data_IF_951341323227
#
_entry.id   IF_951341323227
#
_cell.length_a   1.000
_cell.length_b   1.000
_cell.length_c   1.000
_cell.angle_alpha   90.00
_cell.angle_beta   90.00
_cell.angle_gamma   90.00
#
_symmetry.space_group_name_H-M   'P 1'
#
loop_
_entity.id
_entity.type
_entity.pdbx_description
1 polymer ?
#
# COMPACT_ATOMS: atom_id res chain seq x y z
N UNK A 1 21.63 -19.58 -24.48
CA UNK A 1 20.09 -18.73 -24.16
C UNK A 1 20.13 -18.69 -22.52
N UNK A 2 19.77 -19.92 -22.29
CA UNK A 2 19.32 -20.47 -21.23
C UNK A 2 20.06 -19.57 -20.08
N UNK A 3 21.18 -19.89 -20.10
CA UNK A 3 21.92 -19.72 -18.67
C UNK A 3 21.85 -18.15 -18.47
N UNK A 4 21.98 -17.31 -19.72
CA UNK A 4 22.26 -15.48 -19.53
C UNK A 4 21.26 -15.33 -18.81
N UNK A 5 19.91 -15.94 -19.67
CA UNK A 5 18.23 -15.34 -19.23
C UNK A 5 18.18 -16.16 -17.80
N UNK A 6 18.51 -16.65 -17.03
CA UNK A 6 18.66 -17.56 -15.80
C UNK A 6 19.36 -16.58 -14.40
N UNK A 7 20.23 -16.09 -15.35
CA UNK A 7 21.46 -14.85 -14.53
C UNK A 7 20.50 -14.04 -14.64
N UNK A 8 20.09 -13.46 -15.11
CA UNK A 8 19.22 -12.16 -15.50
C UNK A 8 18.33 -11.93 -14.54
N UNK A 9 17.60 -13.05 -14.72
CA UNK A 9 16.02 -13.53 -13.32
C UNK A 9 16.83 -13.09 -12.48
N UNK A 10 17.78 -14.11 -11.63
CA UNK A 10 18.34 -14.30 -10.67
C UNK A 10 18.71 -13.23 -9.80
N UNK A 11 19.55 -12.16 -10.68
CA UNK A 11 20.27 -11.06 -10.63
C UNK A 11 18.81 -10.04 -10.35
N UNK A 12 17.93 -9.97 -10.94
CA UNK A 12 16.84 -9.04 -10.47
C UNK A 12 16.68 -9.45 -9.49
N UNK A 13 15.89 -10.88 -9.31
CA UNK A 13 15.08 -11.01 -8.17
C UNK A 13 15.97 -11.06 -6.64
N UNK A 14 17.37 -10.80 -6.76
CA UNK A 14 18.11 -10.87 -5.84
C UNK A 14 18.13 -9.45 -4.89
N UNK A 15 18.32 -8.56 -6.54
CA UNK A 15 18.39 -7.13 -6.39
C UNK A 15 16.31 -6.51 -5.62
N UNK A 16 15.42 -7.42 -6.22
CA UNK A 16 14.55 -7.12 -5.55
C UNK A 16 13.88 -7.64 -4.02
N UNK A 17 14.72 -8.29 -3.66
CA UNK A 17 14.87 -8.93 -1.85
C UNK A 17 15.25 -7.60 -1.57
N UNK A 18 16.93 -7.79 -1.87
CA UNK A 18 17.28 -6.41 -1.19
C UNK A 18 16.63 -5.33 -1.08
N UNK A 19 15.69 -4.93 -2.10
CA UNK A 19 15.31 -3.80 -1.50
C UNK A 19 13.81 -3.73 -1.17
N UNK A 20 13.16 -4.85 -0.91
CA UNK A 20 12.28 -5.40 -0.04
C UNK A 20 12.73 -5.23 1.38
N UNK A 21 13.81 -5.60 1.79
CA UNK A 21 14.33 -5.42 2.94
C UNK A 21 14.56 -4.28 3.45
N UNK A 22 15.07 -2.96 2.55
CA UNK A 22 14.96 -2.26 2.77
C UNK A 22 13.81 -0.99 2.74
N UNK A 23 12.88 -1.51 2.11
CA UNK A 23 11.64 -0.56 2.74
C UNK A 23 11.07 -1.14 3.82
N UNK A 24 11.00 -2.76 4.80
CA UNK A 24 10.71 -2.86 6.11
C UNK A 24 11.56 -2.11 6.96
N UNK A 25 12.58 -1.54 6.97
CA UNK A 25 13.21 -1.21 7.85
C UNK A 25 13.22 0.32 7.80
N UNK A 26 13.00 1.01 6.64
CA UNK A 26 12.13 2.78 6.03
C UNK A 26 10.68 2.86 6.75
N UNK A 27 9.85 1.74 6.37
CA UNK A 27 8.19 1.85 7.18
C UNK A 27 8.60 1.38 8.37
N UNK A 28 9.16 0.54 9.17
CA UNK A 28 9.30 0.36 10.44
C UNK A 28 9.63 1.66 11.64
N UNK A 29 11.01 2.44 10.11
CA UNK A 29 11.49 3.64 11.30
C UNK A 29 10.73 4.87 11.12
N UNK A 30 10.04 5.17 10.20
CA UNK A 30 8.58 5.99 10.09
C UNK A 30 7.76 5.46 11.04
N UNK A 31 7.27 4.80 11.34
CA UNK A 31 5.72 4.31 11.64
C UNK A 31 6.33 4.36 13.93
N UNK A 32 7.19 3.94 13.98
CA UNK A 32 8.24 4.25 15.11
C UNK A 32 8.29 4.96 15.78
N UNK A 33 8.96 6.18 14.69
CA UNK A 33 9.13 7.76 15.34
C UNK A 33 7.59 8.27 15.29
N UNK A 34 6.39 7.95 14.89
CA UNK A 34 5.04 8.65 14.67
C UNK A 34 4.09 7.97 15.96
N UNK A 35 4.38 7.07 16.30
CA UNK A 35 3.85 6.27 17.70
C UNK A 35 4.64 6.42 18.59
N UNK A 36 5.57 6.55 18.70
CA UNK A 36 6.85 7.06 19.94
C UNK A 36 5.89 8.89 20.03
N UNK A 37 5.66 9.45 19.04
CA UNK A 37 5.37 10.73 19.33
C UNK A 37 3.81 10.80 20.06
N UNK A 38 2.95 9.45 19.63
CA UNK A 38 1.48 10.08 19.77
C UNK A 38 1.46 9.72 21.07
N UNK A 39 2.19 8.42 21.33
CA UNK A 39 2.95 8.04 23.12
C UNK A 39 3.18 9.09 24.06
N UNK A 40 3.94 10.11 23.50
CA UNK A 40 4.06 11.38 24.27
C UNK A 40 3.23 12.50 24.64
N UNK A 41 2.65 12.25 23.56
CA UNK A 41 1.21 13.59 23.57
C UNK A 41 -0.13 12.75 24.07
N UNK A 42 -0.03 11.14 24.28
CA UNK A 42 -1.01 11.26 25.18
C UNK A 42 -0.86 11.24 26.50
N UNK A 43 0.33 10.82 26.79
CA UNK A 43 0.63 10.73 28.44
C UNK A 43 0.91 12.19 28.84
N UNK A 44 0.81 13.76 27.87
CA UNK A 44 1.09 14.97 27.86
C UNK A 44 -0.50 15.18 27.89
N UNK A 45 -0.73 15.42 27.03
CA UNK A 45 -2.62 16.47 26.59
C UNK A 45 -3.86 14.91 27.30
N UNK A 46 -4.41 15.86 28.16
CA UNK A 46 -5.52 15.05 28.10
C UNK A 46 -6.99 16.17 27.54
N UNK A 47 -6.35 16.34 26.84
CA UNK A 47 -7.49 17.69 26.12
C UNK A 47 -8.04 17.01 25.30
N UNK A 48 -7.26 15.97 24.13
CA UNK A 48 -7.21 15.51 22.96
C UNK A 48 -6.81 13.90 23.21
N UNK A 49 -7.01 13.44 24.08
CA UNK A 49 -6.89 11.91 24.41
C UNK A 49 -7.57 11.14 24.08
N UNK A 50 -8.22 11.06 23.52
CA UNK A 50 -9.81 10.03 22.16
C UNK A 50 -9.30 9.84 21.27
N UNK A 51 -9.30 11.47 20.65
CA UNK A 51 -8.85 11.37 19.47
C UNK A 51 -7.37 10.93 19.12
N UNK A 52 -6.34 11.45 20.37
CA UNK A 52 -4.94 10.62 19.84
C UNK A 52 -4.75 9.29 20.11
N UNK A 53 -5.50 8.67 21.09
CA UNK A 53 -5.84 7.56 21.15
C UNK A 53 -5.86 6.92 19.99
N UNK A 54 -6.99 6.99 19.08
CA UNK A 54 -7.95 6.57 17.91
C UNK A 54 -6.79 6.46 16.60
N UNK A 55 -6.24 7.97 16.55
CA UNK A 55 -5.20 8.16 15.52
C UNK A 55 -3.62 7.21 15.74
N UNK A 56 -3.58 6.89 17.50
CA UNK A 56 -2.50 5.80 17.29
C UNK A 56 -2.82 4.38 17.18
N UNK A 57 -4.35 4.09 17.43
CA UNK A 57 -5.23 2.90 16.80
C UNK A 57 -4.88 2.14 15.41
N UNK A 58 -5.32 3.64 14.59
CA UNK A 58 -4.95 4.13 12.78
C UNK A 58 -3.91 3.22 12.79
N UNK A 59 -2.76 4.51 12.89
CA UNK A 59 -1.61 4.44 12.26
C UNK A 59 -0.98 2.87 12.87
N UNK A 60 -0.74 2.07 14.28
CA UNK A 60 -0.05 0.91 14.52
C UNK A 60 -1.27 -0.30 13.79
N UNK A 61 -2.31 -0.39 13.50
CA UNK A 61 -3.09 -1.35 12.83
C UNK A 61 -2.81 -1.37 11.29
N UNK A 62 -2.87 -0.27 10.45
CA UNK A 62 -2.01 0.30 9.05
C UNK A 62 -0.22 -0.42 8.91
N UNK A 63 0.47 -0.25 9.88
CA UNK A 63 1.47 -0.19 10.21
C UNK A 63 1.67 -1.66 10.42
N UNK A 64 1.39 -2.33 11.04
CA UNK A 64 1.17 -4.30 10.93
C UNK A 64 0.39 -4.47 9.87
N UNK A 65 -0.85 -4.10 9.41
CA UNK A 65 -0.63 -4.45 8.07
C UNK A 65 0.11 -4.81 6.83
N UNK A 66 0.49 -3.17 6.65
CA UNK A 66 1.83 -2.80 5.71
C UNK A 66 3.11 -3.68 5.64
N UNK A 67 3.24 -4.16 7.39
CA UNK A 67 4.44 -4.75 7.52
C UNK A 67 4.20 -6.05 7.79
N UNK A 68 3.08 -6.80 7.85
CA UNK A 68 3.01 -8.08 7.49
C UNK A 68 2.85 -8.57 5.97
N UNK A 69 2.23 -7.67 4.96
CA UNK A 69 2.26 -7.86 3.85
C UNK A 69 3.89 -7.52 2.77
N UNK A 70 4.97 -6.95 3.23
CA UNK A 70 6.04 -6.52 3.03
C UNK A 70 6.46 -7.82 3.21
N UNK A 71 6.34 -8.22 4.28
CA UNK A 71 7.24 -9.51 4.69
C UNK A 71 6.55 -10.81 4.31
N UNK A 72 5.37 -11.20 4.04
CA UNK A 72 4.53 -11.83 2.87
C UNK A 72 5.95 -12.02 1.75
N UNK A 73 5.72 -10.53 0.92
CA UNK A 73 6.52 -10.61 -0.13
C UNK A 73 8.04 -11.00 -0.61
N UNK A 74 8.27 -10.46 0.96
CA UNK A 74 10.21 -11.03 1.26
C UNK A 74 10.21 -12.77 1.39
N UNK A 75 8.75 -13.37 1.99
CA UNK A 75 9.24 -14.97 2.36
C UNK A 75 8.91 -15.33 0.52
N UNK A 76 8.09 -14.81 -0.14
CA UNK A 76 7.80 -15.18 -1.70
C UNK A 76 8.99 -15.07 -2.87
N UNK A 77 9.58 -13.67 -1.81
CA UNK A 77 10.52 -13.71 -3.32
C UNK A 77 11.80 -14.54 -2.78
N UNK A 78 11.81 -14.73 -1.52
CA UNK A 78 13.18 -15.88 -1.14
C UNK A 78 12.76 -16.76 -1.46
N UNK A 79 11.44 -17.92 -1.69
CA UNK A 79 10.79 -18.79 -2.01
C UNK A 79 11.61 -18.99 -3.60
N UNK A 80 10.82 -17.84 -4.21
CA UNK A 80 11.40 -17.92 -5.75
C UNK A 80 13.15 -17.61 -6.23
N UNK A 81 13.90 -17.13 -5.12
CA UNK A 81 15.25 -17.03 -5.51
C UNK A 81 15.44 -18.76 -5.33
N UNK A 82 15.23 -19.05 -4.19
CA UNK A 82 15.81 -20.83 -3.93
C UNK A 82 15.01 -21.34 -5.27
N UNK A 83 14.01 -21.29 -5.81
CA UNK A 83 13.65 -21.99 -7.15
C UNK A 83 14.67 -21.90 -8.19
N UNK A 84 15.25 -20.49 -8.42
CA UNK A 84 15.51 -20.29 -9.50
C UNK A 84 16.96 -20.55 -9.55
N UNK A 85 17.89 -20.83 -7.99
CA UNK A 85 18.76 -21.41 -7.69
C UNK A 85 18.93 -22.68 -8.42
N UNK A 86 17.95 -23.58 -7.46
CA UNK A 86 18.35 -25.38 -8.25
C UNK A 86 17.73 -25.19 -9.35
N UNK A 87 17.08 -24.37 -9.88
CA UNK A 87 17.28 -24.75 -11.32
C UNK A 87 18.51 -24.36 -12.02
N UNK A 88 19.30 -23.16 -11.27
CA UNK A 88 21.09 -23.40 -12.30
C UNK A 88 21.79 -24.19 -11.84
N UNK A 89 21.47 -25.04 -10.99
CA UNK A 89 21.93 -26.10 -10.22
C UNK A 89 21.94 -28.13 -11.53
N UNK A 90 20.85 -27.44 -12.24
CA UNK A 90 20.36 -28.39 -13.08
C UNK A 90 21.34 -29.01 -14.26
N UNK A 91 22.05 -29.80 -14.76
CA UNK A 91 23.00 -29.77 -15.76
C UNK A 91 22.49 -29.93 -16.86
N UNK A 92 21.24 -30.27 -17.46
CA UNK A 92 20.25 -30.37 -17.97
C UNK A 92 20.07 -29.04 -18.59
N UNK A 93 20.49 -28.42 -19.71
CA UNK A 93 19.86 -27.46 -20.04
C UNK A 93 18.68 -27.57 -20.90
N UNK A 94 18.39 -28.10 -20.89
CA UNK A 94 16.87 -28.16 -21.92
C UNK A 94 15.55 -28.22 -20.50
N UNK A 95 16.08 -29.10 -19.63
CA UNK A 95 15.53 -28.90 -18.31
C UNK A 95 15.31 -27.79 -17.43
N UNK A 96 16.55 -27.35 -17.24
CA UNK A 96 16.46 -25.90 -16.82
C UNK A 96 15.54 -25.01 -17.18
N UNK A 97 15.67 -24.90 -18.54
CA UNK A 97 15.07 -23.80 -19.51
C UNK A 97 13.15 -24.48 -19.35
N UNK A 98 13.09 -25.47 -19.08
CA UNK A 98 11.80 -25.74 -18.83
C UNK A 98 11.13 -24.99 -17.98
N UNK A 99 12.29 -25.56 -16.54
CA UNK A 99 12.10 -25.27 -15.40
C UNK A 99 11.49 -23.49 -15.03
N UNK A 100 12.71 -22.43 -15.56
CA UNK A 100 12.36 -21.57 -15.58
C UNK A 100 11.47 -20.87 -16.21
N UNK A 101 11.09 -21.33 -17.65
CA UNK A 101 9.90 -21.13 -18.21
C UNK A 101 8.28 -21.08 -17.11
N UNK A 102 8.79 -22.16 -16.56
CA UNK A 102 7.19 -22.59 -15.34
C UNK A 102 7.45 -21.18 -14.08
N UNK A 103 8.52 -20.51 -14.05
CA UNK A 103 8.75 -19.33 -12.69
C UNK A 103 8.75 -18.08 -13.80
N UNK A 104 8.88 -18.16 -15.07
CA UNK A 104 8.80 -16.23 -15.76
C UNK A 104 8.31 -16.72 -17.11
N UNK A 105 7.33 -15.91 -17.43
CA UNK A 105 6.54 -16.47 -18.64
C UNK A 105 7.55 -16.41 -19.82
N UNK A 106 7.30 -17.33 -20.50
CA UNK A 106 8.19 -17.73 -21.89
C UNK A 106 8.00 -16.14 -23.15
N UNK A 107 7.02 -15.85 -22.60
CA UNK A 107 7.08 -14.68 -23.77
C UNK A 107 7.12 -13.39 -23.13
N UNK A 108 7.63 -12.97 -22.21
CA UNK A 108 8.40 -11.76 -20.88
C UNK A 108 9.64 -11.43 -21.74
N UNK A 109 9.95 -10.50 -22.15
CA UNK A 109 11.33 -9.48 -22.83
C UNK A 109 11.58 -9.28 -21.14
N UNK A 110 12.60 -9.88 -20.96
CA UNK A 110 13.04 -9.44 -19.64
C UNK A 110 14.34 -7.63 -19.75
N UNK A 111 13.41 -7.09 -19.31
CA UNK A 111 14.19 -5.88 -19.30
C UNK A 111 15.74 -5.95 -18.82
N UNK A 112 16.57 -5.24 -19.51
CA UNK A 112 17.99 -4.99 -18.89
C UNK A 112 18.20 -4.98 -17.43
N UNK A 113 19.15 -5.58 -16.99
CA UNK A 113 19.33 -5.44 -15.38
C UNK A 113 19.69 -4.26 -15.22
N UNK A 114 20.17 -3.44 -15.58
CA UNK A 114 20.54 -1.93 -14.91
C UNK A 114 19.49 -1.01 -15.54
N UNK A 115 18.49 -1.08 -16.26
CA UNK A 115 17.18 -0.27 -16.20
C UNK A 115 16.35 -1.13 -15.37
N UNK A 116 15.99 -1.94 -15.31
CA UNK A 116 15.14 -2.80 -14.07
C UNK A 116 15.82 -2.02 -12.73
N UNK A 117 16.79 -2.19 -12.17
CA UNK A 117 17.34 -1.40 -11.37
C UNK A 117 17.20 -0.21 -10.83
N UNK A 118 17.36 0.34 -12.34
CA UNK A 118 16.88 2.08 -11.90
C UNK A 118 15.53 2.19 -12.21
N UNK A 119 14.51 1.64 -12.57
CA UNK A 119 13.16 1.76 -12.62
C UNK A 119 12.55 1.38 -10.53
N UNK A 120 13.22 0.32 -10.42
CA UNK A 120 12.62 0.22 -9.04
C UNK A 120 13.45 0.90 -7.88
N UNK A 121 14.58 1.41 -8.22
CA UNK A 121 15.13 2.51 -7.55
C UNK A 121 14.46 3.64 -7.32
N UNK A 122 13.78 4.52 -8.53
CA UNK A 122 13.18 5.33 -8.65
C UNK A 122 12.09 5.11 -8.32
N UNK A 123 11.38 4.16 -8.50
CA UNK A 123 9.55 3.98 -8.16
C UNK A 123 10.04 4.10 -6.21
N UNK A 124 10.26 2.92 -5.78
CA UNK A 124 10.86 3.22 -4.19
C UNK A 124 11.29 4.56 -3.81
N UNK A 125 12.77 5.04 -4.48
CA UNK A 125 12.82 6.63 -4.23
C UNK A 125 11.36 7.29 -3.69
N UNK A 126 10.40 7.19 -4.86
CA UNK A 126 9.07 8.06 -5.03
C UNK A 126 8.48 7.94 -3.56
N UNK A 127 8.08 6.29 -3.42
CA UNK A 127 7.16 6.24 -2.24
C UNK A 127 7.96 6.44 -1.48
N UNK A 128 8.89 6.73 -0.98
CA UNK A 128 9.62 6.71 0.42
C UNK A 128 9.67 8.32 0.54
N UNK A 129 9.92 9.21 -0.57
CA UNK A 129 9.54 10.34 -0.39
C UNK A 129 8.28 10.74 0.03
N UNK A 130 7.26 10.21 -0.55
CA UNK A 130 5.65 10.88 -0.14
C UNK A 130 5.49 10.01 1.18
N UNK A 131 5.93 8.72 1.87
CA UNK A 131 5.59 8.40 3.09
C UNK A 131 6.29 9.39 3.89
N UNK A 132 7.17 9.84 3.78
CA UNK A 132 8.13 10.85 4.97
C UNK A 132 7.25 11.80 4.56
N UNK A 133 6.70 12.72 3.54
CA UNK A 133 6.01 13.99 3.71
C UNK A 133 4.68 13.69 4.50
N UNK A 134 4.21 12.75 4.13
CA UNK A 134 3.17 12.40 4.93
C UNK A 134 2.83 12.39 6.80
N UNK A 135 4.23 11.63 6.67
CA UNK A 135 4.33 11.29 7.78
C UNK A 135 4.78 12.46 9.08
N UNK A 136 5.56 13.51 8.15
CA UNK A 136 5.88 14.64 8.85
C UNK A 136 4.69 15.73 8.74
N UNK A 137 3.87 15.53 7.83
CA UNK A 137 2.37 16.44 7.37
C UNK A 137 1.45 15.79 9.12
N UNK A 138 1.33 14.52 9.02
CA UNK A 138 0.90 14.37 10.45
C UNK A 138 1.30 14.69 11.78
N UNK A 139 2.85 14.48 11.63
CA UNK A 139 3.62 14.79 13.25
C UNK A 139 3.18 16.12 13.40
N UNK A 140 3.15 16.96 12.53
CA UNK A 140 3.23 18.69 12.57
C UNK A 140 1.63 19.04 13.15
N UNK A 141 1.39 18.58 12.28
CA UNK A 141 -0.69 18.49 12.89
C UNK A 141 -0.78 18.00 13.95
N UNK A 142 -0.35 17.12 14.64
CA UNK A 142 -0.25 16.45 15.87
C UNK A 142 0.19 17.37 17.22
N UNK A 143 1.46 17.68 16.72
CA UNK A 143 2.28 18.48 17.50
C UNK A 143 1.55 20.36 17.99
N UNK A 144 0.57 20.96 16.43
CA UNK A 144 -0.16 21.61 16.50
C UNK A 144 -1.31 21.81 17.35
N UNK A 145 -1.85 20.33 17.66
CA UNK A 145 -2.87 20.14 18.45
C UNK A 145 -4.36 20.05 17.84
N UNK A 146 -3.92 19.82 16.55
CA UNK A 146 -4.88 19.80 15.45
C UNK A 146 -5.65 17.99 15.46
N UNK A 147 -5.29 17.23 16.29
CA UNK A 147 -5.72 15.50 16.42
C UNK A 147 -6.97 15.53 15.84
N UNK A 148 -8.34 15.95 16.21
CA UNK A 148 -9.25 16.03 15.36
C UNK A 148 -9.42 16.12 14.07
N UNK A 149 -8.67 17.03 13.61
CA UNK A 149 -8.75 17.20 11.85
C UNK A 149 -7.78 15.62 11.51
N UNK A 150 -6.49 15.63 11.78
CA UNK A 150 -5.65 14.21 11.26
C UNK A 150 -6.50 12.98 11.77
N UNK A 151 -7.19 12.64 12.81
CA UNK A 151 -8.35 11.49 13.03
C UNK A 151 -9.40 11.25 12.08
N UNK A 152 -9.80 12.48 11.46
CA UNK A 152 -10.91 12.67 10.36
C UNK A 152 -10.85 12.50 9.13
N UNK A 153 -9.50 12.67 8.73
CA UNK A 153 -9.06 12.55 7.50
C UNK A 153 -8.50 11.04 7.45
N UNK A 154 -7.92 10.15 8.79
CA UNK A 154 -7.61 8.75 8.49
C UNK A 154 -8.26 7.95 8.20
N UNK A 155 -9.77 7.90 8.79
CA UNK A 155 -10.88 7.59 9.12
C UNK A 155 -11.96 7.86 7.31
N UNK A 156 -11.62 9.03 6.94
CA UNK A 156 -11.99 9.36 5.56
C UNK A 156 -11.58 8.47 4.36
N UNK A 157 -10.00 8.14 4.84
CA UNK A 157 -8.68 7.55 3.83
C UNK A 157 -9.57 6.16 3.52
N UNK A 158 -9.76 5.32 5.49
CA UNK A 158 -9.99 3.86 5.83
C UNK A 158 -11.64 3.56 5.14
N UNK A 159 -12.70 4.97 4.95
CA UNK A 159 -14.03 4.63 4.50
C UNK A 159 -14.17 4.60 3.27
N UNK A 160 -12.77 5.06 2.26
CA UNK A 160 -13.15 4.92 0.69
C UNK A 160 -12.52 3.81 0.10
N UNK A 161 -11.61 2.87 0.94
CA UNK A 161 -11.44 1.72 1.17
C UNK A 161 -12.57 0.79 0.85
N UNK A 162 -13.60 0.83 1.83
CA UNK A 162 -14.40 0.41 2.25
C UNK A 162 -15.90 0.12 1.25
N UNK A 163 -15.78 1.60 0.33
CA UNK A 163 -17.15 2.01 -0.14
C UNK A 163 -16.91 0.83 -1.79
N UNK A 164 -15.89 0.89 -2.44
CA UNK A 164 -15.27 0.17 -3.54
C UNK A 164 -15.95 -1.42 -3.75
N UNK A 165 -16.55 -2.09 -2.39
CA UNK A 165 -17.04 -3.48 -2.50
C UNK A 165 -18.82 -4.02 -2.19
N UNK A 166 -19.98 -2.82 -2.33
CA UNK A 166 -20.65 -2.62 -2.22
C UNK A 166 -20.97 -3.37 -3.49
N UNK A 167 -20.93 -4.85 -4.12
CA UNK A 167 -20.97 -5.32 -5.67
C UNK A 167 -22.43 -5.44 -6.16
N UNK A 168 -23.29 -4.59 -5.75
CA UNK A 168 -24.92 -4.39 -6.30
C UNK A 168 -25.12 -4.22 -7.17
N UNK A 169 -24.34 -2.98 -7.73
CA UNK A 169 -24.64 -1.95 -9.04
C UNK A 169 -23.79 -1.60 -9.51
N UNK A 170 -23.25 -2.62 -10.37
CA UNK A 170 -22.26 -1.86 -11.42
C UNK A 170 -22.50 -3.05 -12.66
N UNK A 171 -22.95 -1.93 -14.01
CA UNK A 171 -23.33 -2.50 -14.98
C UNK A 171 -25.46 -3.10 -15.26
N UNK A 172 -25.91 -2.68 -15.90
CA UNK A 172 -26.81 -2.88 -16.19
C UNK A 172 -27.98 -3.88 -15.49
N UNK A 173 -29.00 -3.76 -15.90
CA UNK A 173 -29.98 -5.05 -15.21
C UNK A 173 -30.14 -5.17 -13.93
N UNK A 174 -30.70 -4.52 -12.79
CA UNK A 174 -31.23 -4.95 -11.81
C UNK A 174 -32.43 -5.82 -12.13
N UNK A 175 -32.12 -6.85 -12.43
CA UNK A 175 -33.42 -8.04 -12.18
C UNK A 175 -34.29 -7.86 -11.23
N UNK A 176 -35.13 -8.06 -11.47
CA UNK A 176 -36.42 -8.55 -10.33
C UNK A 176 -36.52 -9.06 -9.24
N UNK A 177 -35.65 -10.08 -9.91
CA UNK A 177 -35.20 -11.31 -8.76
C UNK A 177 -34.39 -10.64 -7.50
N UNK A 178 -33.79 -9.38 -7.28
CA UNK A 178 -33.23 -8.99 -6.14
C UNK A 178 -34.34 -8.72 -4.74
N UNK A 179 -34.88 -10.71 -4.35
CA UNK A 179 -35.62 -10.93 -3.11
C UNK A 179 -35.41 -9.80 -2.10
N UNK A 180 -36.27 -8.95 -1.66
CA UNK A 180 -36.49 -7.79 -0.60
C UNK A 180 -35.63 -8.77 0.58
N UNK A 181 -35.50 -9.89 0.62
CA UNK A 181 -34.48 -10.71 2.03
C UNK A 181 -33.24 -10.21 1.63
N UNK A 182 -32.66 -10.13 0.36
CA UNK A 182 -31.39 -10.12 0.89
C UNK A 182 -30.77 -8.54 0.79
N UNK A 183 -31.31 -7.17 0.66
CA UNK A 183 -30.89 -6.26 0.85
C UNK A 183 -31.06 -5.80 2.68
N UNK A 184 -31.65 -6.37 3.35
CA UNK A 184 -32.63 -6.57 4.61
C UNK A 184 -31.03 -5.67 5.59
N UNK A 185 -29.63 -6.06 4.50
CA UNK A 185 -28.31 -6.32 5.57
C UNK A 185 -27.58 -3.91 5.51
N UNK A 186 -28.46 -3.63 4.41
CA UNK A 186 -28.27 -2.21 3.53
C UNK A 186 -28.97 -1.21 4.73
N UNK A 187 -28.75 -0.93 5.34
CA UNK A 187 -29.24 0.15 6.61
C UNK A 187 -29.00 1.60 5.68
N UNK A 188 -29.09 2.02 4.75
CA UNK A 188 -28.85 3.17 3.72
C UNK A 188 -29.86 3.09 2.91
N UNK A 189 -30.30 2.30 1.96
CA UNK A 189 -31.31 2.52 0.87
C UNK A 189 -33.05 3.52 1.68
N UNK A 190 -32.52 4.41 2.00
CA UNK A 190 -34.04 5.24 2.00
C UNK A 190 -33.79 6.92 0.91
N UNK A 191 -34.52 6.49 -0.32
CA UNK A 191 -34.18 7.36 -1.35
C UNK A 191 -35.03 8.51 -0.66
N UNK A 192 -34.65 9.17 -1.08
CA UNK A 192 -35.12 10.85 -1.55
C UNK A 192 -34.27 11.84 -1.12
N UNK A 193 -33.35 12.64 -2.16
CA UNK A 193 -33.74 13.85 -3.10
C UNK A 193 -32.73 13.63 -4.05
N UNK A 194 -33.09 13.94 -5.39
CA UNK A 194 -32.19 14.56 -6.60
C UNK A 194 -31.77 16.01 -5.99
N UNK A 195 -30.77 16.38 -6.34
CA UNK A 195 -30.22 17.52 -6.52
C UNK A 195 -28.85 17.37 -7.18
N UNK A 196 -28.65 17.98 -8.58
CA UNK A 196 -27.79 18.12 -9.28
C UNK A 196 -26.79 18.93 -8.66
N UNK A 197 -25.39 18.18 -8.40
CA UNK A 197 -23.77 19.34 -8.50
C UNK A 197 -23.07 17.97 -8.34
N UNK A 198 -22.71 18.89 -9.76
CA UNK A 198 -21.19 18.47 -10.23
C UNK A 198 -20.19 17.97 -9.40
N UNK A 199 -19.70 16.63 -10.01
CA UNK A 199 -18.69 16.40 -9.22
C UNK A 199 -17.31 17.65 -9.18
N UNK A 200 -17.04 17.43 -8.36
CA UNK A 200 -15.40 18.58 -8.61
C UNK A 200 -14.74 17.49 -7.42
N UNK A 201 -14.00 16.89 -8.33
CA UNK A 201 -12.75 16.30 -7.69
C UNK A 201 -12.13 16.88 -7.06
N UNK A 202 -11.88 17.65 -5.44
CA UNK A 202 -10.96 17.94 -4.84
C UNK A 202 -10.19 16.62 -4.86
N UNK A 203 -8.73 16.70 -5.08
CA UNK A 203 -7.63 16.52 -5.15
C UNK A 203 -7.41 16.40 -3.83
N UNK A 204 -7.33 15.15 -3.06
CA UNK A 204 -6.89 15.29 -0.89
C UNK A 204 -5.63 15.82 -1.09
N UNK A 205 -4.80 15.63 -2.05
CA UNK A 205 -3.72 16.23 -1.86
C UNK A 205 -3.78 17.93 -2.00
N UNK A 206 -4.47 18.87 -2.49
CA UNK A 206 -4.56 20.47 -2.02
C UNK A 206 -4.88 21.08 -1.22
N UNK A 207 -5.44 20.47 0.03
CA UNK A 207 -5.91 20.42 1.20
C UNK A 207 -4.79 21.04 1.95
N UNK A 208 -3.10 20.68 1.88
CA UNK A 208 -1.98 20.92 2.05
C UNK A 208 -1.95 21.97 1.38
N UNK A 209 -1.79 21.99 0.09
CA UNK A 209 -1.31 23.28 -0.61
C UNK A 209 -1.26 24.83 -0.35
N UNK A 210 -2.64 24.87 0.48
CA UNK A 210 -2.77 26.55 0.61
C UNK A 210 -2.44 27.03 1.78
N UNK A 211 -1.91 26.82 2.10
CA UNK A 211 -1.26 27.27 3.41
C UNK A 211 0.63 28.09 3.74
N UNK A 212 1.00 28.02 2.32
CA UNK A 212 2.50 28.24 2.41
C UNK A 212 2.95 30.10 1.76
N UNK A 213 1.69 30.65 1.63
CA UNK A 213 1.23 31.55 0.69
C UNK A 213 -0.04 32.72 1.90
N UNK A 214 1.05 32.96 3.12
CA UNK A 214 0.48 34.41 4.07
C UNK A 214 1.53 35.00 5.03
#
# INVERSE_FOLDING_TARGET
>A
MSHQRLNVVFEQTEFLLSKQKELVNFVEKIYTNLLGLLESEINKNTKDLEDLKAIHANISNHYNSLSADIKEDISFIEEQLNAIAQVKNVQDSAKAEELLNMIVDKDDTLVETQEFKKQVEQDLGNSFKELEYMSQDLTNAIKEGKAKEVRLMLEAVESHEHDLNCGCCDDESCDESCNESACSSCSGCSGKDAGDDAEKDTDIFEFFKEKDNK
#
